data_IF_799355865335
#
_entry.id   IF_799355865335
#
_cell.length_a   1.000
_cell.length_b   1.000
_cell.length_c   1.000
_cell.angle_alpha   90.00
_cell.angle_beta   90.00
_cell.angle_gamma   90.00
#
_symmetry.space_group_name_H-M   'P 1'
#
loop_
_entity.id
_entity.type
_entity.pdbx_description
1 polymer ?
#
# COMPACT_ATOMS: atom_id res chain seq x y z
N UNK A 1 -25.67 3.03 1.95
CA UNK A 1 -25.19 3.50 0.87
C UNK A 1 -26.24 3.85 -0.05
N UNK A 2 -26.63 2.41 -0.95
CA UNK A 2 -27.47 2.62 -2.05
C UNK A 2 -28.89 3.80 -1.65
N UNK A 3 -29.67 3.52 -0.13
CA UNK A 3 -30.56 4.41 -0.01
C UNK A 3 -30.53 5.67 0.09
N UNK A 4 -29.19 5.79 0.74
CA UNK A 4 -28.47 7.40 0.69
C UNK A 4 -28.39 8.41 -0.70
N UNK A 5 -27.84 7.33 -1.47
CA UNK A 5 -27.90 7.82 -2.67
C UNK A 5 -28.64 7.80 -3.30
N UNK A 6 -29.77 7.12 -3.39
CA UNK A 6 -31.18 7.16 -3.98
C UNK A 6 -31.81 8.58 -3.08
N UNK A 7 -31.71 9.15 -2.09
CA UNK A 7 -32.69 9.92 -1.42
C UNK A 7 -31.49 11.04 -1.54
N UNK A 8 -30.58 11.06 -2.06
CA UNK A 8 -29.72 12.42 -2.35
C UNK A 8 -29.62 13.37 -3.45
N UNK A 9 -29.79 12.03 -4.25
CA UNK A 9 -30.25 11.85 -6.01
C UNK A 9 -31.79 12.55 -6.06
N UNK A 10 -32.22 11.96 -5.42
CA UNK A 10 -33.94 12.08 -6.26
C UNK A 10 -34.64 12.12 -7.07
N UNK A 11 -33.98 11.60 -7.97
CA UNK A 11 -34.04 11.15 -9.20
C UNK A 11 -34.50 9.57 -9.83
N UNK A 12 -35.85 9.66 -9.90
CA UNK A 12 -36.98 8.58 -10.22
C UNK A 12 -36.09 7.60 -11.85
N UNK A 13 -35.46 8.36 -12.56
CA UNK A 13 -35.11 7.80 -13.68
C UNK A 13 -33.90 6.89 -13.71
N UNK A 14 -33.16 7.48 -12.12
CA UNK A 14 -31.64 6.67 -11.57
C UNK A 14 -32.35 5.57 -11.35
N UNK A 15 -31.60 4.41 -12.25
CA UNK A 15 -31.25 3.05 -11.37
C UNK A 15 -29.78 2.86 -10.45
N UNK A 16 -30.20 2.66 -9.44
CA UNK A 16 -29.09 2.16 -8.04
C UNK A 16 -28.91 1.18 -8.31
N UNK A 17 -28.19 0.25 -8.73
CA UNK A 17 -27.34 -1.14 -8.31
C UNK A 17 -26.14 -1.45 -7.79
N UNK A 18 -26.17 -2.31 -6.94
CA UNK A 18 -24.85 -2.39 -6.29
C UNK A 18 -23.98 -3.48 -6.91
N UNK A 19 -23.10 -3.53 -7.51
CA UNK A 19 -22.77 -4.83 -8.34
C UNK A 19 -21.55 -5.78 -7.26
N UNK A 20 -21.35 -5.06 -6.70
CA UNK A 20 -20.21 -6.25 -5.57
C UNK A 20 -20.60 -5.92 -4.22
N UNK A 21 -20.54 -6.71 -3.19
CA UNK A 21 -20.33 -6.69 -1.89
C UNK A 21 -18.93 -6.61 -1.46
N UNK A 22 -18.33 -5.11 -0.88
CA UNK A 22 -17.48 -4.93 -0.92
C UNK A 22 -16.94 -5.92 0.69
N UNK A 23 -15.72 -6.67 0.25
CA UNK A 23 -15.10 -7.57 1.42
C UNK A 23 -14.01 -6.84 1.87
N UNK A 24 -14.58 -6.72 3.35
CA UNK A 24 -13.52 -5.96 4.55
C UNK A 24 -12.36 -7.05 4.79
N UNK A 25 -11.43 -6.42 4.77
CA UNK A 25 -10.24 -6.57 5.52
C UNK A 25 -9.70 -5.96 6.64
N UNK A 26 -9.21 -6.60 7.45
CA UNK A 26 -8.65 -5.90 8.58
C UNK A 26 -7.16 -5.68 8.52
N UNK A 27 -6.25 -4.67 8.50
CA UNK A 27 -4.96 -4.04 8.40
C UNK A 27 -4.17 -5.53 9.21
N UNK A 28 -2.80 -5.68 8.50
CA UNK A 28 -2.18 -6.88 9.42
C UNK A 28 -1.79 -5.68 10.53
N UNK A 29 -1.11 -6.59 11.80
CA UNK A 29 -0.90 -6.05 12.84
C UNK A 29 0.73 -4.90 13.00
N UNK A 30 0.99 -4.27 13.41
CA UNK A 30 2.42 -3.77 13.46
C UNK A 30 3.54 -4.51 14.58
N UNK A 31 3.84 -5.58 13.92
CA UNK A 31 4.29 -6.97 14.51
C UNK A 31 6.20 -6.09 13.65
N UNK A 32 7.02 -6.81 15.51
CA UNK A 32 7.89 -6.14 15.56
C UNK A 32 9.02 -6.80 14.37
N UNK A 33 8.74 -8.75 14.03
CA UNK A 33 9.70 -9.51 13.62
C UNK A 33 9.75 -8.94 11.81
N UNK A 34 8.30 -8.04 11.74
CA UNK A 34 8.54 -7.00 10.17
C UNK A 34 9.11 -5.83 10.46
N UNK A 35 8.50 -5.45 11.53
CA UNK A 35 9.12 -3.72 11.94
C UNK A 35 10.57 -3.24 12.04
N UNK A 36 11.27 -4.44 12.91
CA UNK A 36 12.66 -4.06 12.98
C UNK A 36 13.85 -4.40 12.00
N UNK A 37 13.25 -5.06 11.05
CA UNK A 37 14.47 -5.19 9.92
C UNK A 37 13.72 -3.97 9.02
N UNK A 38 12.56 -3.61 9.05
CA UNK A 38 12.52 -2.44 7.89
C UNK A 38 12.81 -1.21 8.77
N UNK A 39 13.14 -0.95 9.85
CA UNK A 39 14.07 0.20 10.61
C UNK A 39 15.60 -0.04 10.38
N UNK A 40 15.68 -0.96 10.63
CA UNK A 40 17.19 -1.21 10.45
C UNK A 40 17.59 -1.07 8.91
N UNK A 41 17.65 -1.38 7.91
CA UNK A 41 18.02 -1.28 6.92
C UNK A 41 17.48 -0.19 6.06
N UNK A 42 16.68 0.43 6.55
CA UNK A 42 16.16 2.02 6.60
C UNK A 42 17.48 2.57 6.98
N UNK A 43 17.12 2.58 7.88
CA UNK A 43 18.44 3.43 8.58
C UNK A 43 20.23 3.44 8.02
N UNK A 44 20.45 2.37 7.53
CA UNK A 44 21.67 1.53 7.19
C UNK A 44 21.55 2.31 5.17
N UNK A 45 20.50 2.32 4.39
CA UNK A 45 20.50 3.04 3.57
C UNK A 45 20.68 4.69 2.92
N UNK A 46 19.12 5.32 3.98
CA UNK A 46 18.52 6.02 4.43
C UNK A 46 18.27 6.58 5.60
N UNK A 47 20.24 7.28 6.02
CA UNK A 47 20.18 7.39 7.51
C UNK A 47 19.28 8.71 8.25
N UNK A 48 18.54 9.54 7.86
CA UNK A 48 17.89 10.37 7.80
C UNK A 48 16.15 10.09 7.57
N UNK A 49 15.87 9.31 7.14
CA UNK A 49 14.60 8.95 6.80
C UNK A 49 14.07 8.13 8.10
N UNK A 50 12.88 8.58 8.54
CA UNK A 50 11.96 8.05 9.01
C UNK A 50 10.87 7.08 9.18
N UNK A 51 10.55 5.86 9.33
CA UNK A 51 9.56 5.09 9.20
C UNK A 51 8.38 5.12 9.62
N UNK A 52 7.22 5.47 9.00
CA UNK A 52 5.93 5.91 9.74
C UNK A 52 5.12 4.80 9.18
N UNK A 53 3.97 3.84 9.56
CA UNK A 53 3.30 2.93 9.01
C UNK A 53 1.86 3.88 8.60
N UNK A 54 1.79 3.54 7.45
CA UNK A 54 0.15 4.54 6.63
C UNK A 54 -0.30 3.30 6.04
N UNK A 55 -2.04 3.47 6.51
CA UNK A 55 -2.89 3.08 5.78
C UNK A 55 -3.14 3.57 4.40
N UNK A 56 -2.98 2.82 3.17
CA UNK A 56 -2.91 3.20 1.94
C UNK A 56 -4.35 2.98 1.22
N UNK A 57 -5.04 4.24 0.66
CA UNK A 57 -6.46 3.91 0.17
C UNK A 57 -6.69 3.06 -0.94
N UNK A 58 -5.46 2.98 -1.70
CA UNK A 58 -5.77 1.67 -2.71
C UNK A 58 -5.44 0.09 -2.51
N UNK A 59 -6.74 -0.15 -3.12
CA UNK A 59 -6.42 -1.74 -3.45
C UNK A 59 -5.50 -2.66 -3.87
N UNK A 60 -4.89 -3.96 -2.82
CA UNK A 60 -3.83 -4.45 -3.33
C UNK A 60 -4.68 -5.72 -3.06
N UNK A 61 -3.57 -7.08 -3.48
CA UNK A 61 -4.03 -8.34 -3.30
C UNK A 61 -3.84 -8.95 -2.07
N UNK A 62 -2.98 -8.06 -1.17
CA UNK A 62 -3.01 -7.77 0.32
C UNK A 62 -4.05 -8.50 1.29
N UNK A 63 -5.22 -7.68 0.70
CA UNK A 63 -6.82 -8.26 0.99
C UNK A 63 -6.64 -9.10 1.49
N UNK A 64 -6.16 -9.93 0.15
CA UNK A 64 -7.06 -11.06 -0.51
C UNK A 64 -6.22 -12.16 0.55
N UNK A 65 -4.68 -12.13 1.18
CA UNK A 65 -3.85 -13.10 1.86
C UNK A 65 -4.34 -12.49 2.72
N UNK A 66 -4.32 -11.53 3.75
CA UNK A 66 -4.94 -11.34 5.03
C UNK A 66 -6.19 -12.22 5.42
N UNK A 67 -7.10 -11.74 4.20
CA UNK A 67 -8.72 -12.73 4.59
C UNK A 67 -8.22 -14.10 4.35
N UNK A 68 -7.13 -14.42 4.56
CA UNK A 68 -6.84 -16.10 3.99
C UNK A 68 -6.19 -16.34 5.97
N UNK A 69 -5.62 -15.24 6.38
CA UNK A 69 -5.38 -15.09 8.01
C UNK A 69 -3.61 -15.09 7.97
N UNK A 70 -3.07 -14.57 6.61
CA UNK A 70 -1.52 -14.49 6.18
C UNK A 70 -1.56 -13.37 6.64
N UNK A 71 -1.10 -12.55 7.60
CA UNK A 71 -0.35 -11.04 7.39
C UNK A 71 0.49 -10.20 6.44
N UNK A 72 0.33 -9.79 5.67
CA UNK A 72 0.58 -8.90 4.64
C UNK A 72 1.10 -7.48 4.94
N UNK A 73 2.42 -7.16 4.11
CA UNK A 73 2.29 -5.74 4.24
C UNK A 73 3.07 -4.97 3.24
N UNK A 74 2.54 -4.00 2.67
CA UNK A 74 2.78 -3.38 1.71
C UNK A 74 4.40 -2.16 2.08
N UNK A 75 5.56 -2.66 1.24
CA UNK A 75 6.63 -2.42 1.84
C UNK A 75 7.45 -1.72 0.31
N UNK A 76 8.07 -0.39 0.35
CA UNK A 76 8.67 -0.51 -1.05
C UNK A 76 9.51 1.04 -0.51
N UNK A 77 10.96 0.42 -1.40
CA UNK A 77 12.27 1.30 -0.86
C UNK A 77 12.26 2.78 -1.96
N UNK A 78 10.72 2.77 -2.90
CA UNK A 78 10.49 3.56 -4.27
C UNK A 78 10.43 5.07 -3.38
N UNK A 79 11.14 5.54 -3.64
CA UNK A 79 10.80 7.27 -3.69
C UNK A 79 10.86 7.82 -4.84
N UNK A 80 9.54 9.10 -4.96
CA UNK A 80 9.27 9.61 -5.60
C UNK A 80 9.68 11.49 -5.59
N UNK A 81 10.20 12.22 -6.39
CA UNK A 81 9.95 13.51 -6.01
C UNK A 81 8.39 14.25 -5.52
N UNK A 82 8.20 15.26 -4.58
CA UNK A 82 7.25 15.78 -3.39
C UNK A 82 6.61 16.09 -4.88
N UNK A 83 4.98 16.22 -4.93
CA UNK A 83 4.40 16.53 -6.10
C UNK A 83 4.55 15.52 -6.83
N UNK A 84 5.20 14.65 -7.31
CA UNK A 84 5.40 13.91 -8.28
C UNK A 84 4.52 12.42 -8.84
N UNK A 85 3.58 12.18 -7.20
CA UNK A 85 2.90 10.96 -7.42
C UNK A 85 2.01 11.04 -8.78
N UNK A 86 2.43 10.15 -9.65
CA UNK A 86 1.90 9.78 -11.53
C UNK A 86 1.85 8.47 -11.35
N UNK A 87 1.69 7.66 -10.33
CA UNK A 87 0.81 6.08 -10.54
C UNK A 87 -0.62 6.12 -11.01
N UNK A 88 -0.63 5.26 -12.59
CA UNK A 88 -2.14 5.31 -12.89
C UNK A 88 -1.82 6.39 -14.48
N UNK A 89 -0.41 7.55 -14.12
CA UNK A 89 -0.36 8.24 -15.17
C UNK A 89 -0.36 7.92 -16.71
N UNK A 90 -0.49 9.08 -17.51
CA UNK A 90 0.29 8.60 -18.98
C UNK A 90 2.03 9.25 -19.16
N UNK A 91 2.33 9.38 -17.89
CA UNK A 91 4.21 9.99 -17.72
C UNK A 91 4.54 9.24 -16.72
N UNK A 92 3.32 8.47 -15.97
CA UNK A 92 4.28 7.44 -14.58
C UNK A 92 5.87 7.16 -14.93
N UNK A 93 6.67 7.28 -14.04
CA UNK A 93 7.88 7.32 -13.83
C UNK A 93 8.42 7.24 -12.58
N UNK A 94 9.70 6.79 -12.23
CA UNK A 94 10.59 6.51 -10.86
C UNK A 94 11.80 6.97 -11.15
N UNK A 95 13.02 7.92 -10.51
CA UNK A 95 14.08 8.32 -10.69
C UNK A 95 14.87 6.76 -10.65
N UNK A 96 15.65 6.99 -11.67
CA UNK A 96 16.71 5.48 -12.19
C UNK A 96 17.42 5.32 -10.43
N UNK A 97 17.68 5.90 -9.97
CA UNK A 97 18.60 6.11 -8.58
C UNK A 97 17.50 4.99 -7.49
N UNK A 98 16.46 5.84 -7.32
CA UNK A 98 15.24 5.43 -6.67
C UNK A 98 14.80 3.66 -6.93
N UNK A 99 14.78 3.70 -8.24
CA UNK A 99 14.75 1.74 -8.57
C UNK A 99 16.02 1.03 -8.16
N UNK A 100 16.80 1.20 -8.63
CA UNK A 100 18.21 0.23 -7.84
C UNK A 100 18.20 0.63 -5.90
N UNK A 101 18.23 1.16 -5.65
CA UNK A 101 18.35 1.63 -3.94
C UNK A 101 16.66 0.94 -3.21
N UNK A 102 15.83 1.02 -4.19
CA UNK A 102 14.44 0.12 -3.83
C UNK A 102 14.92 -1.35 -3.61
N UNK A 103 15.27 -1.73 -5.22
CA UNK A 103 16.18 -3.09 -5.17
C UNK A 103 16.51 -3.50 -4.22
N UNK A 104 17.40 -2.96 -3.45
CA UNK A 104 18.64 -3.50 -2.83
C UNK A 104 17.84 -3.14 -1.22
N UNK A 105 16.65 -2.34 -1.33
CA UNK A 105 15.98 -2.46 0.08
C UNK A 105 15.41 -3.56 0.57
N UNK A 106 14.51 -3.64 -0.43
CA UNK A 106 14.10 -5.09 -1.04
C UNK A 106 14.54 -6.52 -0.75
N UNK A 107 15.54 -6.81 -1.75
CA UNK A 107 16.66 -7.91 -1.45
C UNK A 107 16.94 -7.83 0.20
N UNK A 108 17.65 -6.62 0.64
CA UNK A 108 17.92 -7.09 2.19
C UNK A 108 16.54 -7.35 2.99
N UNK A 109 15.93 -7.00 2.52
CA UNK A 109 14.18 -7.23 3.67
C UNK A 109 14.04 -8.47 3.34
N UNK A 110 14.02 -8.94 1.96
CA UNK A 110 13.66 -10.32 1.88
C UNK A 110 15.07 -11.40 2.68
N UNK A 111 15.91 -11.09 2.40
CA UNK A 111 17.22 -11.70 2.87
C UNK A 111 17.16 -11.97 5.10
N UNK A 112 16.46 -10.97 5.27
CA UNK A 112 16.50 -10.65 6.86
C UNK A 112 15.50 -11.65 6.94
N UNK A 113 14.48 -11.54 6.36
CA UNK A 113 12.88 -12.54 6.91
C UNK A 113 13.21 -14.01 6.12
N UNK A 114 13.96 -14.00 5.28
CA UNK A 114 14.16 -15.65 4.98
C UNK A 114 15.50 -16.34 6.15
N UNK A 115 14.46 -17.24 6.56
CA UNK A 115 15.22 -18.47 7.48
C UNK A 115 16.15 -19.16 6.71
#
# INVERSE_FOLDING_TARGET
>A
MTATLARVLADDQLLITPLEVATLSPPSPLDPVIMEPVRSITAAIWPDAVVVPVMGLGATDSALTRNAGIATYGISGAFVAEGDYRAHGKDERLPVSSFYESREFLDRLVRALAF
#
